data_IF_183695001172
#
_entry.id   IF_183695001172
#
_cell.length_a   1.000
_cell.length_b   1.000
_cell.length_c   1.000
_cell.angle_alpha   90.00
_cell.angle_beta   90.00
_cell.angle_gamma   90.00
#
_symmetry.space_group_name_H-M   'P 1'
#
loop_
_entity.id
_entity.type
_entity.pdbx_description
1 polymer ?
#
# COMPACT_ATOMS: atom_id res chain seq x y z
N UNK A 1 4.60 38.92 -9.19
CA UNK A 1 5.79 38.42 -8.28
C UNK A 1 4.95 37.35 -7.63
N UNK A 2 5.78 36.12 -7.63
CA UNK A 2 5.33 35.08 -5.90
C UNK A 2 6.29 35.07 -5.25
N UNK A 3 6.41 35.18 -3.94
CA UNK A 3 7.61 35.51 -2.94
C UNK A 3 7.32 33.81 -2.33
N UNK A 4 8.26 33.23 -2.48
CA UNK A 4 8.55 31.74 -2.11
C UNK A 4 8.97 31.98 -0.63
N UNK A 5 8.50 30.90 0.20
CA UNK A 5 9.29 30.76 1.69
C UNK A 5 10.29 30.35 1.41
N UNK A 6 11.55 30.82 1.91
CA UNK A 6 12.70 30.74 2.46
C UNK A 6 13.10 29.95 3.89
N UNK A 7 13.63 29.23 4.04
CA UNK A 7 14.18 28.72 5.41
C UNK A 7 15.68 29.25 5.70
N UNK A 8 15.68 29.04 7.26
CA UNK A 8 17.01 29.81 7.83
C UNK A 8 18.13 30.04 7.06
N UNK A 9 18.42 29.30 6.35
CA UNK A 9 19.85 29.21 5.49
C UNK A 9 19.63 29.70 3.74
N UNK A 10 18.55 30.06 3.41
CA UNK A 10 18.19 30.93 2.22
C UNK A 10 17.91 29.54 1.15
N UNK A 11 17.94 28.35 1.65
CA UNK A 11 17.24 27.48 0.75
C UNK A 11 15.78 27.11 0.49
N UNK A 12 15.31 27.12 -0.68
CA UNK A 12 13.81 26.73 -0.94
C UNK A 12 13.19 25.46 -0.28
N UNK A 13 12.49 25.83 0.73
CA UNK A 13 11.53 25.15 1.28
C UNK A 13 11.58 23.54 0.56
N UNK A 14 11.72 22.89 0.61
CA UNK A 14 11.04 21.30 -0.10
C UNK A 14 9.59 21.41 0.02
N UNK A 15 8.96 21.62 -1.32
CA UNK A 15 7.14 21.54 -0.79
C UNK A 15 7.23 19.94 -1.03
N UNK A 16 6.65 19.50 -0.12
CA UNK A 16 5.77 18.11 0.21
C UNK A 16 5.65 17.77 -1.06
N UNK A 17 5.96 15.94 -1.13
CA UNK A 17 5.36 15.87 -2.91
C UNK A 17 3.91 15.79 -2.72
N UNK A 18 3.30 16.53 -4.24
CA UNK A 18 2.78 17.16 -4.61
C UNK A 18 1.53 15.99 -4.12
N UNK A 19 0.21 16.18 -3.88
CA UNK A 19 -0.34 15.00 -2.86
C UNK A 19 -1.45 14.77 -4.25
N UNK A 20 -0.73 13.88 -5.29
CA UNK A 20 -1.01 13.62 -6.67
C UNK A 20 -2.47 12.65 -6.03
N UNK A 21 -3.80 13.37 -6.72
CA UNK A 21 -4.43 11.89 -7.19
C UNK A 21 -4.61 10.21 -6.82
N UNK A 22 -5.35 10.56 -5.56
CA UNK A 22 -5.43 8.36 -5.22
C UNK A 22 -5.51 7.40 -6.43
N UNK A 23 -3.88 6.81 -6.55
CA UNK A 23 -3.93 6.45 -7.80
C UNK A 23 -5.15 5.16 -8.21
N UNK A 24 -5.67 5.40 -9.62
CA UNK A 24 -6.66 4.32 -10.26
C UNK A 24 -5.33 3.30 -10.20
N UNK A 25 -4.51 3.28 -10.26
CA UNK A 25 -3.08 2.06 -10.50
C UNK A 25 -3.81 0.87 -9.60
N UNK A 26 -3.88 -0.50 -10.08
CA UNK A 26 -4.08 -1.31 -9.19
C UNK A 26 -3.41 -2.24 -8.94
N UNK A 27 -1.69 -1.71 -8.98
CA UNK A 27 0.00 -2.03 -8.30
C UNK A 27 -0.59 -2.81 -7.07
N UNK A 28 0.06 -3.65 -6.53
CA UNK A 28 0.12 -4.06 -5.65
C UNK A 28 -1.78 -5.34 -5.26
N UNK A 29 -2.58 -4.84 -6.05
CA UNK A 29 -3.82 -5.57 -6.23
C UNK A 29 -3.21 -6.86 -7.20
N UNK A 30 -3.10 -8.23 -6.78
CA UNK A 30 -3.03 -9.46 -7.60
C UNK A 30 -4.14 -9.79 -8.51
N UNK A 31 -4.83 -10.01 -9.41
CA UNK A 31 -5.58 -10.41 -10.31
C UNK A 31 -6.48 -9.15 -10.84
N UNK A 32 -6.59 -7.92 -10.56
CA UNK A 32 -7.16 -7.04 -10.30
C UNK A 32 -8.60 -7.13 -11.14
N UNK A 33 -8.66 -7.82 -12.63
CA UNK A 33 -10.04 -7.89 -13.60
C UNK A 33 -10.47 -9.32 -12.87
N UNK A 34 -9.91 -10.24 -12.00
CA UNK A 34 -10.98 -11.52 -11.62
C UNK A 34 -11.76 -10.62 -10.32
N UNK A 35 -10.79 -10.08 -9.36
CA UNK A 35 -11.50 -9.38 -7.93
C UNK A 35 -12.66 -8.88 -8.30
N UNK A 36 -12.45 -7.58 -9.42
CA UNK A 36 -13.50 -7.26 -9.54
C UNK A 36 -14.91 -7.73 -9.79
N UNK A 37 -14.69 -9.15 -10.17
CA UNK A 37 -15.89 -9.80 -9.98
C UNK A 37 -16.71 -10.13 -9.18
N UNK A 38 -15.88 -9.66 -8.12
CA UNK A 38 -16.63 -10.11 -6.42
C UNK A 38 -16.43 -9.21 -5.57
N UNK A 39 -15.90 -8.32 -5.86
CA UNK A 39 -15.97 -6.89 -5.00
C UNK A 39 -15.79 -5.75 -5.78
N UNK A 40 -16.17 -4.57 -4.94
CA UNK A 40 -15.87 -3.48 -5.17
C UNK A 40 -14.68 -2.82 -4.93
N UNK A 41 -14.02 -1.89 -5.84
CA UNK A 41 -12.76 -1.01 -4.74
C UNK A 41 -12.96 0.50 -4.97
N UNK A 42 -12.74 1.12 -4.06
CA UNK A 42 -13.01 2.68 -4.31
C UNK A 42 -11.87 3.43 -3.07
N UNK A 43 -11.34 4.05 -4.23
CA UNK A 43 -10.33 5.10 -3.02
C UNK A 43 -10.27 6.58 -3.45
N UNK A 44 -10.42 7.23 -2.17
CA UNK A 44 -10.28 8.63 -2.49
C UNK A 44 -9.18 9.14 -1.67
N UNK A 45 -8.49 10.25 -2.17
CA UNK A 45 -7.52 10.89 -1.28
C UNK A 45 -7.79 11.48 -0.04
N UNK A 46 -6.20 11.99 0.57
CA UNK A 46 -7.01 12.46 1.83
C UNK A 46 -6.67 13.88 1.91
N UNK A 47 -7.69 14.17 2.58
CA UNK A 47 -7.77 15.99 3.13
C UNK A 47 -6.28 16.63 2.98
N UNK A 48 -5.84 17.57 3.33
CA UNK A 48 -4.49 18.47 3.52
C UNK A 48 -4.35 18.23 4.72
N UNK A 49 -4.80 18.45 5.89
CA UNK A 49 -4.22 18.32 6.92
C UNK A 49 -3.49 16.78 7.44
N UNK A 50 -3.97 16.03 6.89
CA UNK A 50 -3.48 14.54 7.67
C UNK A 50 -2.84 14.14 5.99
N UNK A 51 -2.78 14.72 5.03
CA UNK A 51 -2.46 13.96 4.18
C UNK A 51 -0.28 14.15 3.92
N UNK A 52 0.17 14.59 4.89
CA UNK A 52 1.37 14.56 5.19
C UNK A 52 1.64 12.97 5.47
N UNK A 53 0.81 11.74 6.37
CA UNK A 53 0.81 10.67 7.00
C UNK A 53 -0.18 10.16 6.39
N UNK A 54 -1.09 10.31 5.54
CA UNK A 54 -2.49 9.64 4.74
C UNK A 54 -1.72 9.31 3.35
N UNK A 55 -2.18 8.33 2.50
CA UNK A 55 -1.28 8.64 1.44
C UNK A 55 -3.05 8.28 0.17
N UNK A 56 -3.79 7.53 1.03
CA UNK A 56 -5.36 7.38 0.50
C UNK A 56 -5.94 6.71 1.95
N UNK A 57 -7.14 6.76 1.24
CA UNK A 57 -8.64 5.64 1.71
C UNK A 57 -8.86 4.96 0.77
N UNK A 58 -9.59 4.15 1.23
CA UNK A 58 -10.24 2.82 0.20
C UNK A 58 -11.34 2.10 1.05
N UNK A 59 -12.17 1.67 0.01
CA UNK A 59 -13.35 1.25 0.72
C UNK A 59 -13.56 -0.14 -0.62
N UNK A 60 -14.06 -1.61 0.29
CA UNK A 60 -14.15 -2.54 -0.55
C UNK A 60 -15.80 -3.20 -0.22
N UNK A 61 -16.16 -3.55 -0.95
CA UNK A 61 -17.36 -3.89 -0.51
C UNK A 61 -17.73 -5.22 -1.23
N UNK A 62 -18.05 -6.39 -0.78
CA UNK A 62 -18.63 -7.58 -1.37
C UNK A 62 -19.88 -8.35 -1.04
N UNK A 63 -20.88 -8.71 -1.89
CA UNK A 63 -21.94 -9.54 -1.71
C UNK A 63 -21.68 -10.81 -2.82
N UNK A 64 -21.31 -12.31 -2.41
CA UNK A 64 -21.68 -12.99 -2.79
C UNK A 64 -22.50 -14.04 -3.40
N UNK A 65 -23.62 -13.55 -2.79
CA UNK A 65 -25.53 -13.80 -2.98
C UNK A 65 -25.74 -15.43 -3.11
N UNK A 66 -24.72 -16.43 -1.64
CA UNK A 66 -24.60 -17.55 -1.53
C UNK A 66 -23.52 -18.39 -2.35
N UNK A 67 -22.91 -18.03 -3.23
CA UNK A 67 -21.97 -17.99 -3.99
C UNK A 67 -20.50 -18.83 -2.79
N UNK A 68 -19.28 -19.91 -3.43
CA UNK A 68 -18.60 -19.96 -2.54
C UNK A 68 -17.66 -18.60 -2.21
N UNK A 69 -16.90 -19.28 -0.66
CA UNK A 69 -15.92 -18.29 -0.38
C UNK A 69 -15.04 -18.06 -1.51
N UNK A 70 -14.79 -16.74 -1.85
CA UNK A 70 -13.67 -16.26 -2.56
C UNK A 70 -11.96 -15.41 -1.87
N UNK A 71 -11.23 -15.47 -2.50
CA UNK A 71 -9.60 -15.58 -1.97
C UNK A 71 -9.08 -13.91 -2.43
N UNK A 72 -9.45 -13.37 -2.03
CA UNK A 72 -8.66 -12.14 -2.45
C UNK A 72 -7.22 -11.83 -2.06
N UNK A 73 -6.41 -12.27 -3.45
CA UNK A 73 -5.28 -11.70 -2.74
C UNK A 73 -4.54 -10.48 -3.32
N UNK A 74 -3.22 -9.93 -2.34
CA UNK A 74 -2.96 -8.53 -2.50
C UNK A 74 -1.53 -8.77 -1.97
N UNK A 75 -0.52 -7.86 -2.94
CA UNK A 75 0.62 -8.50 -2.33
C UNK A 75 1.11 -6.69 -1.65
N UNK A 76 1.63 -6.55 -0.47
CA UNK A 76 1.38 -5.58 0.50
C UNK A 76 2.46 -4.61 0.16
N UNK A 77 1.73 -3.44 0.36
CA UNK A 77 2.86 -2.33 0.14
C UNK A 77 3.76 -2.00 1.71
N UNK A 78 4.80 -1.28 1.45
CA UNK A 78 5.57 -1.44 2.57
C UNK A 78 5.29 -0.08 3.56
N UNK A 79 3.91 -0.61 3.82
CA UNK A 79 2.81 0.76 4.95
C UNK A 79 1.93 -0.13 5.67
N UNK A 80 1.70 0.71 6.92
CA UNK A 80 0.56 0.44 8.23
C UNK A 80 -0.68 1.17 7.27
N UNK A 81 -1.75 -0.10 7.49
CA UNK A 81 -2.82 0.42 7.25
C UNK A 81 -4.03 -0.02 8.60
N UNK A 82 -4.66 1.30 8.25
CA UNK A 82 -5.85 1.24 9.58
C UNK A 82 -7.11 0.26 8.88
N UNK A 83 -7.70 -0.53 9.32
CA UNK A 83 -9.11 -1.04 9.07
C UNK A 83 -10.09 -0.93 9.60
N UNK A 84 -11.71 -0.83 8.75
CA UNK A 84 -12.89 -0.64 9.87
C UNK A 84 -13.29 -1.88 9.12
N UNK A 85 -14.00 -2.67 9.69
CA UNK A 85 -14.58 -4.18 8.77
C UNK A 85 -15.80 -4.86 8.99
N UNK A 86 -16.09 -5.22 8.59
CA UNK A 86 -18.01 -5.43 8.98
C UNK A 86 -18.15 -6.50 7.64
N UNK A 87 -18.11 -7.92 8.42
CA UNK A 87 -18.46 -9.17 7.93
C UNK A 87 -18.93 -10.49 9.21
N UNK A 88 -19.75 -11.06 8.35
CA UNK A 88 -19.78 -12.58 9.03
C UNK A 88 -19.07 -12.83 10.14
N UNK A 89 -17.28 -12.59 9.73
CA UNK A 89 -16.23 -13.39 10.27
C UNK A 89 -15.43 -12.61 11.02
N UNK A 90 -15.58 -11.25 10.70
CA UNK A 90 -14.76 -10.31 11.29
C UNK A 90 -15.71 -8.90 11.08
N UNK A 91 -15.40 -8.21 12.58
CA UNK A 91 -16.08 -7.24 12.92
C UNK A 91 -15.07 -6.38 13.72
N UNK A 92 -14.65 -4.57 13.52
CA UNK A 92 -13.68 -4.07 14.14
C UNK A 92 -12.68 -3.12 13.45
N UNK A 93 -12.39 -1.98 14.88
CA UNK A 93 -11.48 -1.26 13.86
C UNK A 93 -9.89 -2.28 14.20
N UNK A 94 -9.16 -2.38 13.37
CA UNK A 94 -7.91 -2.51 13.27
C UNK A 94 -6.32 -2.09 12.67
N UNK A 95 -5.32 -1.95 13.41
CA UNK A 95 -4.03 -2.11 12.72
C UNK A 95 -3.51 -2.78 12.30
N UNK A 96 -3.48 -2.63 11.10
CA UNK A 96 -2.61 -3.86 9.98
C UNK A 96 -0.96 -3.06 10.05
N UNK A 97 -0.08 -3.96 10.37
CA UNK A 97 1.04 -3.63 10.12
C UNK A 97 2.06 -3.76 8.84
N UNK A 98 3.23 -3.50 8.69
CA UNK A 98 3.52 -4.06 7.38
C UNK A 98 3.74 -5.84 6.95
N UNK A 99 2.63 -6.23 6.30
CA UNK A 99 2.49 -7.94 5.65
C UNK A 99 3.48 -8.12 4.63
N UNK A 100 4.46 -8.90 5.25
CA UNK A 100 6.04 -9.61 4.91
C UNK A 100 5.57 -10.17 3.52
N UNK A 101 4.62 -10.91 3.59
CA UNK A 101 3.97 -12.09 2.73
C UNK A 101 2.84 -11.85 2.18
N UNK A 102 2.38 -12.33 0.74
CA UNK A 102 0.90 -12.61 0.58
C UNK A 102 0.10 -12.33 1.53
N UNK A 103 -0.34 -11.05 1.32
CA UNK A 103 -1.91 -11.10 1.99
C UNK A 103 -2.63 -11.64 1.32
N UNK A 104 -4.22 -12.95 1.97
CA UNK A 104 -4.69 -13.28 1.53
C UNK A 104 -6.28 -13.29 2.32
N UNK A 105 -6.89 -12.71 2.09
CA UNK A 105 -8.20 -12.44 2.44
C UNK A 105 -9.86 -13.03 1.73
N UNK A 106 -10.07 -14.17 2.99
CA UNK A 106 -11.17 -14.89 2.60
C UNK A 106 -12.61 -13.46 2.68
N UNK A 107 -13.43 -13.88 1.46
CA UNK A 107 -14.10 -12.93 1.35
C UNK A 107 -15.72 -13.78 1.36
N UNK A 108 -16.52 -14.19 2.11
CA UNK A 108 -17.74 -15.07 2.20
C UNK A 108 -18.60 -14.29 2.66
N UNK A 109 -19.58 -14.59 2.20
CA UNK A 109 -21.42 -13.96 2.24
C UNK A 109 -21.06 -12.34 2.21
N UNK A 110 -21.84 -11.54 3.00
CA UNK A 110 -21.57 -10.12 2.39
C UNK A 110 -20.60 -9.59 3.38
N UNK A 111 -20.32 -8.40 3.19
CA UNK A 111 -19.52 -7.44 3.86
C UNK A 111 -18.71 -6.20 3.34
N UNK A 112 -18.19 -5.38 4.50
CA UNK A 112 -16.89 -4.32 3.88
C UNK A 112 -16.10 -4.10 4.74
N UNK A 113 -15.02 -3.48 3.73
CA UNK A 113 -13.92 -2.85 4.75
C UNK A 113 -13.81 -1.39 4.16
N UNK A 114 -13.50 -0.51 4.86
CA UNK A 114 -13.11 0.98 5.18
C UNK A 114 -11.59 0.62 4.99
N UNK A 115 -11.10 1.27 4.96
CA UNK A 115 -9.59 1.43 5.29
C UNK A 115 -8.88 2.27 4.70
N UNK A 116 -7.63 3.10 5.02
CA UNK A 116 -6.65 4.16 5.79
C UNK A 116 -5.10 3.46 5.25
N UNK A 117 -4.63 3.84 4.14
CA UNK A 117 -3.33 4.03 4.09
C UNK A 117 -2.14 4.50 4.38
N UNK A 118 -1.54 4.69 5.13
CA UNK A 118 -0.46 5.49 6.00
C UNK A 118 0.53 5.68 4.87
N UNK A 119 1.03 6.63 4.47
CA UNK A 119 2.09 6.37 4.09
C UNK A 119 3.34 6.01 4.25
N UNK A 120 4.49 5.11 3.85
CA UNK A 120 5.64 4.31 4.40
C UNK A 120 6.66 5.34 5.87
N UNK A 121 6.29 5.24 6.73
CA UNK A 121 6.75 5.84 7.73
C UNK A 121 5.93 7.00 8.74
N UNK A 122 4.39 7.13 8.06
CA UNK A 122 3.29 8.28 8.21
C UNK A 122 3.34 7.66 9.30
N UNK A 123 2.32 6.19 9.48
CA UNK A 123 1.94 5.70 11.16
C UNK A 123 2.91 6.13 12.04
N UNK A 124 4.21 5.43 12.16
CA UNK A 124 5.04 5.10 12.95
C UNK A 124 5.33 7.06 13.68
N UNK A 125 5.41 8.15 12.57
CA UNK A 125 5.79 9.31 12.53
C UNK A 125 4.23 10.00 13.74
N UNK A 126 3.41 9.59 13.05
CA UNK A 126 2.03 9.51 13.93
C UNK A 126 1.78 9.62 14.99
N UNK A 127 2.08 8.04 15.16
CA UNK A 127 2.09 7.74 16.62
C UNK A 127 2.67 7.40 17.80
N UNK A 128 4.24 8.04 17.03
CA UNK A 128 5.49 8.02 17.69
C UNK A 128 6.27 5.97 18.32
N UNK A 129 5.32 5.23 17.56
CA UNK A 129 5.79 4.27 17.81
C UNK A 129 6.84 3.44 17.28
N UNK A 130 7.48 2.26 17.18
CA UNK A 130 8.23 1.72 16.98
C UNK A 130 7.44 0.41 16.27
N UNK A 131 7.15 0.82 15.30
CA UNK A 131 5.79 0.09 14.33
C UNK A 131 6.46 -1.13 13.66
N UNK A 132 7.54 -1.57 13.89
CA UNK A 132 8.37 -2.84 14.05
C UNK A 132 8.11 -4.04 14.83
N UNK A 133 6.83 -3.47 16.04
CA UNK A 133 6.08 -4.37 16.57
C UNK A 133 5.23 -5.06 16.13
N UNK A 134 4.53 -3.71 15.06
CA UNK A 134 3.66 -4.19 14.56
C UNK A 134 3.13 -5.36 13.48
N UNK A 135 4.99 -5.33 12.82
CA UNK A 135 4.90 -6.28 11.41
C UNK A 135 4.30 -7.78 11.54
N UNK A 136 3.77 -7.81 10.34
CA UNK A 136 2.95 -9.32 10.22
C UNK A 136 1.58 -9.54 10.84
N UNK A 137 1.55 -8.19 11.57
CA UNK A 137 0.43 -8.31 12.68
C UNK A 137 -0.81 -7.43 12.41
N UNK A 138 -2.26 -7.77 12.56
CA UNK A 138 -3.08 -7.00 12.79
C UNK A 138 -3.88 -7.22 13.98
N UNK A 139 -3.69 -5.41 14.50
CA UNK A 139 -4.32 -5.64 16.57
C UNK A 139 -4.99 -4.80 16.26
N UNK A 140 -6.08 -4.72 17.67
CA UNK A 140 -7.32 -4.46 17.55
C UNK A 140 -6.96 -2.80 17.80
N UNK A 141 -7.85 -1.63 17.29
CA UNK A 141 -7.44 -0.42 16.93
C UNK A 141 -7.34 0.52 18.14
N UNK A 142 -8.16 -0.03 19.05
CA UNK A 142 -8.25 1.18 20.71
C UNK A 142 -6.55 -0.09 21.49
N UNK A 143 -6.57 -0.84 21.50
CA UNK A 143 -4.83 -1.62 21.86
C UNK A 143 -3.79 -0.40 21.42
N UNK A 144 -3.90 -0.37 20.37
CA UNK A 144 -2.83 0.73 19.60
C UNK A 144 -3.32 2.37 19.63
N UNK A 145 -4.28 2.97 19.37
CA UNK A 145 -4.46 4.31 19.57
C UNK A 145 -5.92 4.53 20.76
N UNK A 146 -5.36 5.28 21.48
CA UNK A 146 -5.69 5.70 22.67
C UNK A 146 -7.44 6.43 22.28
N UNK A 147 -8.86 6.80 22.67
CA UNK A 147 -9.94 7.31 22.40
C UNK A 147 -10.58 7.10 20.81
N UNK A 148 -9.65 5.73 20.61
CA UNK A 148 -10.83 5.07 19.28
C UNK A 148 -12.12 4.65 20.18
N UNK A 149 -12.62 4.84 21.01
CA UNK A 149 -14.58 4.30 21.34
C UNK A 149 -15.41 4.94 20.60
N UNK A 150 -16.31 4.04 19.93
CA UNK A 150 -17.15 4.11 19.21
C UNK A 150 -16.59 4.67 17.44
N UNK A 151 -15.00 4.92 17.56
CA UNK A 151 -14.80 4.96 16.02
C UNK A 151 -15.01 4.19 15.09
N UNK A 152 -15.34 3.02 15.60
CA UNK A 152 -15.53 2.12 14.11
C UNK A 152 -16.96 2.08 13.77
N UNK A 153 -17.50 1.96 14.32
CA UNK A 153 -19.44 2.11 14.69
C UNK A 153 -19.78 3.19 13.90
N UNK A 154 -19.06 4.40 14.06
CA UNK A 154 -19.25 5.83 13.16
C UNK A 154 -18.95 5.67 11.96
N UNK A 155 -17.49 5.09 11.79
CA UNK A 155 -16.74 4.93 10.28
C UNK A 155 -17.86 3.89 9.69
N UNK A 156 -18.42 3.12 10.26
CA UNK A 156 -19.32 2.12 9.27
C UNK A 156 -20.64 2.61 9.35
N UNK A 157 -21.15 3.23 10.36
CA UNK A 157 -22.52 3.93 10.34
C UNK A 157 -22.92 4.88 9.05
N UNK A 158 -21.66 5.60 8.51
CA UNK A 158 -21.30 6.69 7.40
C UNK A 158 -21.81 5.52 6.21
N UNK A 159 -22.73 5.55 5.53
CA UNK A 159 -23.33 5.55 4.21
C UNK A 159 -22.30 5.75 2.91
N UNK A 160 -21.75 7.11 2.76
CA UNK A 160 -20.57 7.16 2.06
C UNK A 160 -19.29 7.16 2.47
N UNK A 161 -18.24 6.68 1.28
CA UNK A 161 -17.24 7.03 1.41
C UNK A 161 -16.42 8.26 1.81
N UNK A 162 -17.08 9.35 1.40
CA UNK A 162 -17.22 10.73 1.56
C UNK A 162 -17.04 10.78 3.03
N UNK A 163 -18.13 10.67 3.98
CA UNK A 163 -18.43 10.50 5.12
C UNK A 163 -17.28 9.96 6.04
N UNK A 164 -17.15 8.43 5.74
CA UNK A 164 -16.49 7.81 6.52
C UNK A 164 -15.22 8.72 6.50
N UNK A 165 -14.50 8.83 5.48
CA UNK A 165 -13.07 9.78 5.09
C UNK A 165 -13.49 10.81 6.11
N UNK A 166 -14.44 11.57 6.42
CA UNK A 166 -14.51 12.85 7.13
C UNK A 166 -14.79 12.39 8.89
N UNK A 167 -14.90 11.62 9.43
CA UNK A 167 -14.70 10.99 10.72
C UNK A 167 -13.63 10.51 10.41
N UNK A 168 -12.70 9.59 10.05
CA UNK A 168 -11.60 9.20 10.42
C UNK A 168 -10.85 10.63 10.46
N UNK A 169 -11.07 11.62 9.39
CA UNK A 169 -10.22 12.94 8.96
C UNK A 169 -10.15 13.70 10.30
N UNK A 170 -11.46 13.98 11.04
CA UNK A 170 -11.51 14.28 12.44
C UNK A 170 -10.94 13.81 13.74
N UNK A 171 -10.67 12.37 13.32
CA UNK A 171 -9.91 11.52 14.64
C UNK A 171 -8.61 11.64 14.37
N UNK A 172 -7.85 11.91 13.58
CA UNK A 172 -6.52 12.08 13.13
C UNK A 172 -5.83 13.52 13.01
N UNK A 173 -7.11 14.19 12.54
CA UNK A 173 -6.55 15.72 12.83
C UNK A 173 -6.21 16.43 13.77
N UNK A 174 -7.32 15.82 15.01
CA UNK A 174 -7.25 15.76 16.33
C UNK A 174 -5.68 15.92 16.93
N UNK A 175 -5.13 15.04 15.98
CA UNK A 175 -4.07 13.94 16.83
C UNK A 175 -2.68 14.18 16.12
N UNK A 176 -3.10 15.37 15.30
CA UNK A 176 -1.43 15.96 14.40
C UNK A 176 -0.14 16.19 15.39
N UNK A 177 0.98 15.94 15.19
CA UNK A 177 1.92 15.67 15.74
C UNK A 177 2.90 16.71 15.20
N UNK A 178 4.48 17.51 15.37
CA UNK A 178 4.73 18.26 15.01
C UNK A 178 5.86 17.52 13.80
N UNK A 179 6.27 18.48 13.10
CA UNK A 179 7.53 17.62 12.09
C UNK A 179 8.33 17.00 12.85
N UNK A 180 9.31 16.03 11.78
CA UNK A 180 9.77 14.98 12.23
C UNK A 180 10.86 14.68 10.79
N UNK A 181 11.88 15.15 11.26
CA UNK A 181 12.92 15.63 10.25
C UNK A 181 13.80 13.75 9.38
N UNK A 182 13.42 12.86 11.06
CA UNK A 182 13.49 11.86 10.58
C UNK A 182 12.52 10.84 9.74
N UNK A 183 11.21 11.40 9.89
CA UNK A 183 10.26 10.92 9.18
C UNK A 183 10.03 11.74 7.28
N UNK A 184 10.56 12.80 7.48
CA UNK A 184 11.19 13.09 5.72
C UNK A 184 12.07 12.70 5.26
N UNK A 185 12.76 12.25 6.07
CA UNK A 185 13.87 11.31 4.90
C UNK A 185 13.58 10.06 5.01
N UNK A 186 12.86 9.32 5.94
CA UNK A 186 12.30 8.26 5.53
C UNK A 186 11.41 8.07 4.18
N UNK A 187 10.40 9.06 4.15
CA UNK A 187 9.54 9.26 3.15
C UNK A 187 9.89 9.64 1.97
N UNK A 188 11.29 10.79 1.73
CA UNK A 188 12.62 10.71 0.45
C UNK A 188 12.73 9.26 0.00
N UNK A 189 13.42 8.92 0.88
CA UNK A 189 13.93 7.05 0.58
C UNK A 189 13.33 6.31 -0.16
N UNK A 190 12.06 5.86 0.62
CA UNK A 190 11.12 4.87 0.39
C UNK A 190 10.47 5.61 -1.29
N UNK A 191 10.39 7.08 -1.50
CA UNK A 191 9.93 7.34 -2.45
C UNK A 191 10.79 7.18 -3.45
N UNK A 192 12.10 7.33 -3.41
CA UNK A 192 13.16 7.39 -4.50
C UNK A 192 13.31 5.62 -4.63
N UNK A 193 12.87 4.54 -4.06
CA UNK A 193 13.17 3.34 -3.33
C UNK A 193 12.17 2.69 -4.88
N UNK A 194 10.76 3.46 -4.65
CA UNK A 194 9.32 3.24 -5.50
C UNK A 194 9.68 3.77 -6.76
N UNK A 195 10.71 5.03 -7.21
CA UNK A 195 10.12 5.47 -8.50
C UNK A 195 11.72 5.15 -9.30
N UNK A 196 12.94 4.95 -8.81
CA UNK A 196 14.24 4.34 -9.34
C UNK A 196 14.41 3.00 -9.29
N UNK A 197 14.51 2.47 -10.97
CA UNK A 197 14.33 0.81 -10.95
C UNK A 197 15.89 0.28 -10.52
N UNK A 198 16.69 1.22 -11.03
CA UNK A 198 18.09 1.46 -10.36
C UNK A 198 18.80 0.95 -9.48
N UNK A 199 17.70 1.40 -8.44
CA UNK A 199 17.97 2.21 -6.87
C UNK A 199 17.69 0.58 -6.17
N UNK A 200 18.35 -0.20 -6.09
CA UNK A 200 18.28 -2.05 -5.99
C UNK A 200 18.71 -2.80 -4.81
N UNK A 201 19.46 -1.78 -4.34
CA UNK A 201 20.76 -2.28 -3.04
C UNK A 201 21.20 -1.46 -2.44
N UNK A 202 20.92 -2.09 -0.80
CA UNK A 202 21.14 -0.93 0.02
C UNK A 202 22.58 -0.09 0.22
N UNK A 203 23.48 -0.37 -0.12
CA UNK A 203 24.55 0.34 -0.45
C UNK A 203 24.19 1.65 -1.28
N UNK A 204 23.90 1.37 -2.38
CA UNK A 204 23.12 2.55 -3.38
C UNK A 204 22.61 3.59 -2.37
N UNK A 205 21.69 2.95 -1.80
CA UNK A 205 20.64 3.93 -0.69
C UNK A 205 21.55 4.94 0.13
N UNK A 206 22.66 3.95 1.29
CA UNK A 206 23.42 4.39 1.96
C UNK A 206 23.83 5.96 0.86
N UNK A 207 24.23 5.52 0.00
CA UNK A 207 25.61 6.61 -0.48
C UNK A 207 24.51 7.59 -1.14
N UNK A 208 23.58 7.46 -1.66
CA UNK A 208 22.61 8.68 -2.50
C UNK A 208 22.16 9.76 -1.31
N UNK A 209 21.63 8.59 -0.14
CA UNK A 209 21.13 9.58 1.11
C UNK A 209 22.12 10.28 2.20
N UNK A 210 23.70 9.52 1.98
CA UNK A 210 24.51 9.78 3.32
C UNK A 210 23.96 9.23 4.27
N UNK A 211 23.33 8.30 4.31
CA UNK A 211 22.95 7.73 5.63
C UNK A 211 23.73 6.12 5.89
N UNK A 212 24.50 6.12 6.99
CA UNK A 212 24.98 5.30 7.95
C UNK A 212 23.64 3.98 7.57
N UNK A 213 24.51 2.62 7.48
CA UNK A 213 23.64 1.38 7.17
C UNK A 213 22.56 0.77 8.36
N UNK A 214 23.11 1.33 9.23
CA UNK A 214 22.87 0.97 10.50
C UNK A 214 21.44 1.99 11.36
N UNK A 215 22.00 3.40 10.90
CA UNK A 215 20.93 4.23 11.31
C UNK A 215 19.73 4.31 9.87
N UNK A 216 19.90 3.95 8.76
CA UNK A 216 19.13 3.75 7.64
C UNK A 216 18.06 2.00 8.41
N UNK A 217 18.48 1.34 8.89
CA UNK A 217 17.81 0.10 9.08
C UNK A 217 17.31 0.57 10.26
N UNK A 218 17.29 1.29 11.45
CA UNK A 218 17.12 1.34 12.25
C UNK A 218 15.97 2.20 12.12
N UNK A 219 15.84 3.34 11.20
CA UNK A 219 14.99 4.26 10.73
C UNK A 219 13.36 3.46 10.25
N UNK A 220 13.94 2.35 9.54
CA UNK A 220 13.01 1.19 8.35
C UNK A 220 12.59 0.76 9.53
N UNK A 221 13.17 0.17 10.48
CA UNK A 221 12.72 -1.07 11.32
C UNK A 221 11.68 0.66 12.12
N UNK A 222 11.82 0.72 12.58
CA UNK A 222 10.96 2.12 13.63
C UNK A 222 9.76 2.39 12.62
N UNK A 223 10.16 3.08 11.73
CA UNK A 223 8.67 4.19 10.62
C UNK A 223 8.26 3.23 10.29
N UNK A 224 8.89 2.23 9.14
CA UNK A 224 8.15 1.17 8.06
C UNK A 224 8.16 0.10 8.38
N UNK A 225 8.71 -0.18 9.54
CA UNK A 225 8.31 -2.09 10.33
C UNK A 225 8.78 -2.93 9.19
N UNK A 226 9.87 -2.47 7.95
CA UNK A 226 10.48 -3.45 7.52
C UNK A 226 12.06 -3.20 7.33
N UNK A 227 12.62 -4.37 6.58
CA UNK A 227 14.46 -4.16 6.55
C UNK A 227 14.43 -2.83 4.97
N UNK A 228 15.58 -2.17 5.14
CA UNK A 228 15.25 -1.33 3.52
C UNK A 228 15.39 -2.04 2.54
N UNK A 229 16.44 -3.83 2.71
CA UNK A 229 16.93 -4.83 1.64
C UNK A 229 14.86 -5.19 0.90
N UNK A 230 14.22 -5.39 2.10
CA UNK A 230 12.53 -6.19 1.82
C UNK A 230 11.80 -5.05 1.24
N UNK A 231 11.36 -3.66 1.72
CA UNK A 231 11.29 -2.68 0.41
C UNK A 231 11.66 -2.53 -0.88
N UNK A 232 13.45 -2.43 -0.80
CA UNK A 232 13.53 -2.44 -2.12
C UNK A 232 12.95 -3.90 -2.63
N UNK A 233 13.12 -4.88 -2.27
CA UNK A 233 13.21 -6.17 -3.08
C UNK A 233 11.05 -6.19 -3.33
N UNK A 234 10.47 -5.65 -2.60
CA UNK A 234 9.03 -5.76 -2.80
C UNK A 234 8.34 -4.59 -3.55
N UNK A 235 9.17 -3.60 -3.97
CA UNK A 235 9.03 -2.55 -5.20
C UNK A 235 9.63 -3.41 -6.38
N UNK A 236 10.95 -3.63 -6.67
CA UNK A 236 10.92 -4.50 -8.19
C UNK A 236 10.10 -6.03 -8.16
N UNK A 237 9.63 -6.35 -7.05
CA UNK A 237 8.48 -7.67 -7.39
C UNK A 237 7.09 -7.09 -7.82
N UNK A 238 6.38 -6.32 -7.13
CA UNK A 238 5.37 -5.37 -7.48
C UNK A 238 5.80 -4.44 -9.08
N UNK A 239 6.79 -4.22 -9.53
CA UNK A 239 7.14 -3.59 -10.60
C UNK A 239 6.86 -4.65 -11.61
N UNK A 240 7.54 -5.97 -11.45
CA UNK A 240 7.54 -7.47 -11.85
C UNK A 240 6.01 -7.69 -12.54
N UNK A 241 5.36 -7.73 -11.26
CA UNK A 241 4.03 -8.32 -11.35
C UNK A 241 3.13 -7.41 -12.66
N UNK A 242 3.07 -5.60 -12.36
CA UNK A 242 2.41 -5.10 -12.91
C UNK A 242 2.65 -4.89 -14.84
N UNK A 243 4.27 -5.36 -14.91
CA UNK A 243 4.61 -5.59 -16.28
C UNK A 243 4.05 -7.01 -16.84
N UNK A 244 4.31 -8.05 -16.00
CA UNK A 244 3.79 -9.18 -16.45
C UNK A 244 2.07 -9.22 -16.48
N UNK A 245 1.50 -8.45 -15.68
CA UNK A 245 -0.05 -8.63 -15.92
C UNK A 245 -0.55 -7.30 -17.14
N UNK A 246 0.37 -6.36 -17.70
CA UNK A 246 0.78 -5.70 -18.98
C UNK A 246 0.93 -6.73 -20.13
N UNK A 247 1.59 -7.51 -19.93
CA UNK A 247 1.64 -8.92 -21.03
C UNK A 247 3.10 -8.52 -21.56
N UNK A 248 4.21 -8.48 -20.41
CA UNK A 248 5.32 -8.27 -20.87
C UNK A 248 6.24 -9.55 -20.80
N UNK A 249 6.11 -10.37 -21.40
CA UNK A 249 6.38 -11.80 -21.46
C UNK A 249 7.73 -12.23 -22.36
N UNK A 250 8.21 -11.41 -23.48
CA UNK A 250 8.70 -11.86 -24.79
C UNK A 250 9.78 -12.06 -24.25
N UNK A 251 10.71 -11.39 -23.02
CA UNK A 251 11.77 -11.82 -22.51
C UNK A 251 12.14 -11.85 -21.07
N UNK A 252 12.07 -12.71 -20.40
CA UNK A 252 11.74 -12.54 -19.02
C UNK A 252 13.08 -12.27 -18.84
N UNK A 253 14.87 -12.89 -19.03
CA UNK A 253 15.95 -12.44 -18.93
C UNK A 253 16.22 -11.06 -19.21
N UNK A 254 15.90 -10.65 -20.10
CA UNK A 254 15.84 -9.38 -20.01
C UNK A 254 15.28 -8.36 -18.87
N UNK A 255 13.33 -8.67 -18.92
CA UNK A 255 12.67 -8.15 -17.72
C UNK A 255 13.26 -8.25 -16.01
N UNK A 256 14.01 -9.74 -15.83
CA UNK A 256 14.47 -9.98 -14.82
C UNK A 256 16.05 -8.94 -14.83
N UNK A 257 16.58 -8.59 -15.83
CA UNK A 257 17.72 -7.72 -15.58
C UNK A 257 17.42 -5.99 -14.94
N UNK A 258 16.30 -5.65 -16.28
CA UNK A 258 15.90 -4.31 -15.53
C UNK A 258 14.92 -4.09 -14.56
N UNK A 259 14.59 -5.28 -13.92
CA UNK A 259 14.10 -5.07 -12.62
C UNK A 259 15.55 -5.63 -11.65
N UNK A 260 16.22 -5.66 -11.67
CA UNK A 260 17.81 -5.59 -11.29
C UNK A 260 18.37 -6.79 -10.65
N UNK A 261 17.46 -8.09 -10.90
CA UNK A 261 17.82 -8.93 -10.46
C UNK A 261 19.00 -9.67 -11.21
N UNK A 262 19.81 -10.62 -10.98
CA UNK A 262 20.94 -11.04 -11.02
C UNK A 262 20.70 -12.26 -12.58
N UNK A 263 19.48 -12.85 -12.39
CA UNK A 263 19.45 -13.62 -13.80
C UNK A 263 17.61 -14.27 -13.51
N UNK A 264 17.06 -14.53 -14.65
CA UNK A 264 15.62 -14.97 -14.66
C UNK A 264 15.48 -15.92 -13.66
N UNK A 265 16.16 -16.45 -13.41
CA UNK A 265 16.14 -17.92 -12.61
C UNK A 265 15.88 -17.48 -11.02
N UNK A 266 16.78 -16.62 -10.52
CA UNK A 266 16.46 -16.06 -9.68
C UNK A 266 15.32 -14.63 -9.10
N UNK A 267 15.03 -13.87 -10.78
CA UNK A 267 13.31 -13.45 -10.55
C UNK A 267 12.18 -14.46 -10.51
N UNK A 268 12.53 -15.63 -11.04
CA UNK A 268 11.51 -16.42 -11.46
C UNK A 268 11.15 -17.15 -9.90
N UNK A 269 12.35 -17.56 -9.33
CA UNK A 269 11.94 -18.04 -7.95
C UNK A 269 11.17 -17.39 -6.66
N UNK A 270 12.13 -16.10 -7.10
CA UNK A 270 11.78 -14.74 -6.06
C UNK A 270 10.20 -14.59 -6.54
N UNK A 271 9.45 -14.44 -7.36
CA UNK A 271 8.44 -14.07 -7.74
C UNK A 271 7.37 -15.25 -7.27
N UNK A 272 7.91 -16.68 -7.61
CA UNK A 272 6.34 -17.75 -7.21
C UNK A 272 6.57 -17.55 -5.92
N UNK A 273 7.55 -17.12 -5.29
CA UNK A 273 7.66 -17.45 -3.77
C UNK A 273 6.55 -16.51 -2.84
N UNK A 274 6.70 -15.27 -3.22
CA UNK A 274 6.21 -14.42 -2.71
C UNK A 274 4.63 -14.43 -3.58
N UNK A 275 4.48 -14.24 -4.76
CA UNK A 275 2.89 -14.36 -5.46
C UNK A 275 2.13 -15.70 -6.00
N UNK A 276 3.17 -16.79 -5.43
CA UNK A 276 2.78 -18.38 -4.87
C UNK A 276 2.10 -19.04 -7.32
N UNK A 277 2.82 -18.39 -8.04
CA UNK A 277 2.85 -18.88 -9.51
C UNK A 277 4.03 -18.54 -9.87
N UNK A 278 4.42 -19.13 -11.19
CA UNK A 278 5.31 -18.62 -11.70
C UNK A 278 5.45 -17.80 -12.72
N UNK A 279 6.08 -16.55 -12.90
CA UNK A 279 6.08 -15.28 -13.94
C UNK A 279 5.26 -15.31 -15.03
N UNK A 280 5.24 -16.29 -15.84
CA UNK A 280 4.52 -16.47 -16.95
C UNK A 280 2.95 -16.96 -16.74
N UNK A 281 2.90 -17.80 -15.84
CA UNK A 281 1.69 -18.32 -15.83
C UNK A 281 0.62 -17.09 -15.23
N UNK A 282 1.43 -16.36 -14.59
CA UNK A 282 0.73 -15.04 -13.87
C UNK A 282 0.14 -14.06 -14.81
N UNK A 283 1.29 -13.71 -16.46
CA UNK A 283 0.67 -12.82 -16.87
C UNK A 283 -0.15 -13.42 -17.75
N UNK A 284 -0.93 -15.23 -18.35
CA UNK A 284 -1.26 -15.36 -18.92
C UNK A 284 -2.45 -15.71 -17.97
N UNK A 285 -2.46 -16.06 -16.86
CA UNK A 285 -3.58 -16.00 -16.04
C UNK A 285 -4.08 -14.50 -15.88
N UNK A 286 -3.63 -13.08 -15.97
CA UNK A 286 -4.00 -12.04 -15.73
C UNK A 286 -4.59 -10.98 -16.83
N UNK A 287 -4.09 -11.74 -18.10
CA UNK A 287 -4.53 -11.43 -19.57
C UNK A 287 -5.97 -12.09 -19.94
N UNK A 288 -5.85 -13.10 -19.74
CA UNK A 288 -7.25 -14.13 -19.63
C UNK A 288 -8.51 -13.50 -18.83
N UNK A 289 -8.11 -13.27 -17.86
CA UNK A 289 -9.42 -12.54 -16.57
C UNK A 289 -9.67 -11.06 -17.34
N UNK A 290 -8.66 -10.24 -17.60
CA UNK A 290 -8.78 -9.33 -18.49
C UNK A 290 -9.91 -8.95 -19.75
N UNK A 291 -9.40 -10.00 -20.56
CA UNK A 291 -10.25 -10.11 -21.78
C UNK A 291 -11.83 -10.71 -21.42
N UNK A 292 -11.91 -11.27 -20.21
CA UNK A 292 -13.34 -11.49 -19.97
C UNK A 292 -14.14 -10.54 -19.50
N UNK A 293 -13.58 -9.81 -18.47
CA UNK A 293 -14.23 -8.53 -18.24
C UNK A 293 -14.49 -7.71 -19.31
N UNK A 294 -13.59 -7.65 -20.18
CA UNK A 294 -13.91 -6.56 -21.39
C UNK A 294 -15.02 -7.46 -22.30
N UNK A 295 -15.19 -8.60 -22.72
CA UNK A 295 -16.16 -8.64 -23.26
C UNK A 295 -17.89 -8.68 -22.37
N UNK A 296 -17.86 -8.80 -21.52
CA UNK A 296 -18.75 -8.84 -20.47
C UNK A 296 -19.39 -7.53 -20.79
N UNK A 297 -18.58 -6.27 -20.25
CA UNK A 297 -18.84 -4.79 -20.58
C UNK A 297 -19.43 -4.67 -22.16
N UNK A 298 -19.00 -4.98 -23.00
CA UNK A 298 -19.27 -4.80 -24.01
C UNK A 298 -20.97 -5.48 -24.50
N UNK A 299 -21.20 -6.21 -24.31
CA UNK A 299 -22.49 -6.88 -23.90
C UNK A 299 -23.79 -6.72 -23.27
N UNK A 300 -23.05 -5.98 -22.11
CA UNK A 300 -24.26 -5.22 -21.89
C UNK A 300 -24.64 -3.98 -21.66
N UNK A 301 -23.69 -3.29 -22.50
CA UNK A 301 -23.91 -2.44 -23.33
C UNK A 301 -24.76 -2.23 -24.54
N UNK A 302 -25.15 -2.83 -25.24
CA UNK A 302 -26.00 -3.34 -26.14
C UNK A 302 -27.74 -3.74 -25.65
#
# INVERSE_FOLDING_TARGET
>A
MRFGVLDNTGQPMAQPPRNPIAPQDMKGILHPDEQAKFRTLHRLPPGPEVGRFVEWYWSVRWDLGGRPPYHAEVLPYPSVNLSFEQSATRSGGFVNGVCTTKYVRELSGAGETFGVRFRAGGFGAFTGLDVGALRDRAVPLGEVLPGTDGLTERVLAEPADTGRRAVVEDFLARRLVADDPNYELVLRIVAAMAAEQELTRVDQVTDRFGVPVRTLQRLFRRYVGASPKWVLRRYRLQDGADLLARGRTEDLAALATELGYFDQAHFSREFAAEIGMAPLEYAKYSLRSRNEVTSKVITEAR
#
